data_IF_106837035437
#
_entry.id   IF_106837035437
#
_cell.length_a   1.000
_cell.length_b   1.000
_cell.length_c   1.000
_cell.angle_alpha   90.00
_cell.angle_beta   90.00
_cell.angle_gamma   90.00
#
_symmetry.space_group_name_H-M   'P 1'
#
loop_
_entity.id
_entity.type
_entity.pdbx_description
1 polymer ?
#
# COMPACT_ATOMS: atom_id res chain seq x y z
N UNK A 1 21.17 -2.14 -29.70
CA UNK A 1 20.45 -2.73 -29.44
C UNK A 1 19.08 -2.26 -30.45
N UNK A 2 18.38 -3.15 -31.40
CA UNK A 2 17.41 -2.70 -31.92
C UNK A 2 16.30 -3.17 -31.98
N UNK A 3 15.71 -3.48 -30.49
CA UNK A 3 14.98 -4.09 -30.23
C UNK A 3 13.38 -3.63 -30.85
N UNK A 4 12.62 -4.31 -31.43
CA UNK A 4 11.34 -4.09 -31.40
C UNK A 4 10.51 -3.64 -30.19
N UNK A 5 10.08 -2.54 -30.22
CA UNK A 5 8.89 -1.78 -29.34
C UNK A 5 8.37 -2.18 -28.86
N UNK A 6 7.28 -3.25 -29.38
CA UNK A 6 6.41 -4.32 -29.86
C UNK A 6 6.80 -5.40 -28.69
N UNK A 7 7.77 -5.71 -28.76
CA UNK A 7 7.98 -6.82 -27.70
C UNK A 7 7.90 -6.41 -26.15
N UNK A 8 8.64 -5.32 -25.90
CA UNK A 8 8.28 -4.85 -24.23
C UNK A 8 7.02 -4.44 -24.23
N UNK A 9 5.77 -3.88 -24.74
CA UNK A 9 4.66 -4.19 -24.86
C UNK A 9 3.69 -5.71 -24.60
N UNK A 10 3.92 -6.21 -25.39
CA UNK A 10 3.53 -7.62 -25.18
C UNK A 10 4.35 -7.87 -23.53
N UNK A 11 5.59 -8.34 -23.92
CA UNK A 11 6.04 -8.57 -22.34
C UNK A 11 5.33 -7.62 -21.26
N UNK A 12 5.13 -6.56 -20.83
CA UNK A 12 4.63 -5.84 -20.12
C UNK A 12 3.30 -6.78 -19.68
N UNK A 13 2.18 -6.69 -20.87
CA UNK A 13 0.86 -7.63 -20.66
C UNK A 13 1.23 -8.59 -19.92
N UNK A 14 2.50 -9.86 -20.52
CA UNK A 14 2.20 -10.87 -20.04
C UNK A 14 3.07 -11.04 -18.37
N UNK A 15 3.80 -10.22 -18.15
CA UNK A 15 3.85 -9.75 -16.64
C UNK A 15 3.17 -9.63 -16.04
N UNK A 16 2.23 -8.58 -15.95
CA UNK A 16 0.69 -7.92 -15.94
C UNK A 16 0.16 -8.67 -15.46
N UNK A 17 0.27 -10.18 -16.40
CA UNK A 17 -1.48 -10.97 -16.26
C UNK A 17 -0.86 -12.29 -15.78
N UNK A 18 0.51 -12.39 -15.46
CA UNK A 18 1.44 -13.77 -15.22
C UNK A 18 0.34 -15.08 -16.34
N UNK A 19 0.48 -14.71 -17.42
CA UNK A 19 -0.33 -15.61 -17.86
C UNK A 19 -0.35 -15.00 -19.91
N UNK A 20 0.02 -15.82 -21.03
CA UNK A 20 0.12 -15.76 -21.49
C UNK A 20 -1.12 -15.54 -22.72
N UNK A 21 -2.17 -16.51 -21.97
CA UNK A 21 -3.49 -16.52 -23.18
C UNK A 21 -4.23 -14.97 -22.52
N UNK A 22 -4.41 -14.94 -21.28
CA UNK A 22 -4.55 -13.54 -20.83
C UNK A 22 -4.49 -12.08 -21.69
N UNK A 23 -2.82 -12.62 -21.75
CA UNK A 23 -2.27 -10.88 -21.89
C UNK A 23 -2.80 -11.31 -23.59
N UNK A 24 -2.54 -12.43 -24.49
CA UNK A 24 -3.21 -12.35 -25.59
C UNK A 24 -4.00 -12.11 -26.19
N UNK A 25 -5.34 -12.11 -25.31
CA UNK A 25 -6.44 -11.68 -25.23
C UNK A 25 -6.78 -9.96 -25.41
N UNK A 26 -6.02 -9.24 -24.03
CA UNK A 26 -5.81 -7.98 -24.21
C UNK A 26 -5.25 -7.31 -25.02
N UNK A 27 -4.46 -7.55 -25.30
CA UNK A 27 -3.74 -7.69 -26.81
C UNK A 27 -4.18 -7.17 -28.17
N UNK A 28 -5.27 -8.47 -28.05
CA UNK A 28 -6.25 -8.99 -29.71
C UNK A 28 -5.30 -9.89 -30.55
N UNK A 29 -3.84 -10.46 -29.48
CA UNK A 29 -3.29 -10.87 -30.07
C UNK A 29 -3.46 -12.50 -29.81
N UNK A 30 -2.66 -13.41 -31.00
CA UNK A 30 -2.73 -14.93 -31.01
C UNK A 30 -1.61 -15.41 -29.36
N UNK A 31 -2.33 -16.39 -28.68
CA UNK A 31 -1.16 -16.73 -27.88
C UNK A 31 -0.04 -17.41 -28.34
N UNK A 32 -0.01 -18.33 -29.77
CA UNK A 32 1.52 -19.14 -30.29
C UNK A 32 1.98 -17.66 -30.61
N UNK A 33 1.59 -15.87 -30.98
CA UNK A 33 2.28 -15.07 -31.62
C UNK A 33 3.11 -14.35 -30.15
N UNK A 34 2.51 -13.95 -29.17
CA UNK A 34 2.68 -13.74 -27.81
C UNK A 34 3.86 -14.22 -27.48
N UNK A 35 3.74 -15.43 -27.32
CA UNK A 35 4.85 -16.98 -27.21
C UNK A 35 6.34 -16.75 -27.78
N UNK A 36 5.77 -16.17 -29.36
CA UNK A 36 6.99 -16.46 -30.22
C UNK A 36 7.77 -15.01 -30.05
N UNK A 37 7.18 -13.95 -29.84
CA UNK A 37 7.27 -12.49 -29.33
C UNK A 37 8.08 -12.60 -27.82
N UNK A 38 7.79 -13.31 -27.24
CA UNK A 38 8.66 -13.17 -25.64
C UNK A 38 9.99 -13.86 -26.01
N UNK A 39 9.96 -15.21 -26.85
CA UNK A 39 11.14 -16.21 -27.24
C UNK A 39 12.66 -15.30 -27.83
N UNK A 40 11.95 -14.24 -28.35
CA UNK A 40 12.25 -13.67 -29.76
C UNK A 40 13.08 -12.15 -28.59
N UNK A 41 12.30 -11.85 -27.37
CA UNK A 41 13.10 -10.70 -26.60
C UNK A 41 14.24 -11.40 -25.94
N UNK A 42 13.87 -12.39 -25.14
CA UNK A 42 14.52 -12.99 -24.44
C UNK A 42 15.76 -13.53 -24.90
N UNK A 43 15.64 -14.12 -26.38
CA UNK A 43 16.88 -14.35 -27.07
C UNK A 43 18.08 -12.94 -27.70
N UNK A 44 17.19 -11.62 -28.08
CA UNK A 44 17.65 -10.45 -28.54
C UNK A 44 18.24 -9.54 -27.52
N UNK A 45 17.66 -10.13 -25.53
CA UNK A 45 18.54 -9.49 -24.27
C UNK A 45 19.11 -10.55 -23.48
N UNK A 46 19.57 -11.91 -24.33
CA UNK A 46 20.25 -12.89 -23.96
C UNK A 46 20.01 -13.44 -22.31
N UNK A 47 18.32 -13.23 -22.08
CA UNK A 47 18.34 -12.97 -20.91
C UNK A 47 16.88 -14.01 -20.75
N UNK A 48 16.25 -15.04 -19.59
CA UNK A 48 15.55 -15.58 -19.49
C UNK A 48 14.50 -14.26 -18.19
N UNK A 49 13.23 -14.45 -18.82
CA UNK A 49 12.52 -13.42 -18.40
C UNK A 49 11.43 -14.34 -17.54
N UNK A 50 11.03 -15.20 -18.17
CA UNK A 50 9.71 -16.17 -17.36
C UNK A 50 10.08 -17.84 -17.55
N UNK A 51 9.85 -18.02 -15.75
CA UNK A 51 9.55 -18.99 -15.50
C UNK A 51 7.91 -20.21 -16.32
N UNK A 52 8.20 -20.79 -16.79
CA UNK A 52 6.77 -21.55 -17.02
C UNK A 52 6.49 -23.16 -16.22
N UNK A 53 5.15 -23.14 -15.17
CA UNK A 53 5.23 -24.18 -14.61
C UNK A 53 3.87 -24.21 -15.07
N UNK A 54 3.66 -25.84 -14.69
CA UNK A 54 1.93 -25.86 -14.15
C UNK A 54 0.71 -25.40 -13.74
N UNK A 55 1.62 -24.53 -12.86
CA UNK A 55 0.86 -23.06 -12.11
C UNK A 55 0.14 -22.03 -12.60
N UNK A 56 1.32 -21.22 -14.04
CA UNK A 56 1.22 -20.48 -14.67
C UNK A 56 2.44 -19.78 -15.27
N UNK A 57 2.62 -18.95 -15.31
CA UNK A 57 3.76 -18.01 -15.61
C UNK A 57 4.57 -17.21 -14.33
N UNK A 58 5.46 -17.18 -14.34
CA UNK A 58 6.30 -16.27 -12.94
C UNK A 58 7.23 -15.25 -13.70
N UNK A 59 8.10 -14.41 -13.15
CA UNK A 59 8.97 -13.40 -13.54
C UNK A 59 10.12 -14.24 -12.90
N UNK A 60 11.31 -14.17 -13.39
CA UNK A 60 12.44 -14.09 -13.17
C UNK A 60 12.96 -13.29 -12.25
N UNK A 61 14.10 -13.50 -11.72
CA UNK A 61 14.96 -11.64 -11.43
C UNK A 61 15.43 -10.80 -12.00
N UNK A 62 15.73 -11.58 -13.86
CA UNK A 62 16.04 -10.37 -14.60
C UNK A 62 14.73 -9.57 -15.25
N UNK A 63 13.58 -10.69 -15.53
CA UNK A 63 12.47 -10.18 -15.36
C UNK A 63 11.65 -8.74 -14.93
N UNK A 64 12.07 -9.52 -13.29
CA UNK A 64 11.56 -7.95 -12.38
C UNK A 64 12.23 -6.90 -12.78
N UNK A 65 13.47 -7.07 -12.94
CA UNK A 65 14.07 -5.98 -13.21
C UNK A 65 13.72 -4.96 -14.41
N UNK A 66 13.38 -6.15 -15.48
CA UNK A 66 12.80 -5.13 -16.78
C UNK A 66 11.78 -4.87 -16.54
N UNK A 67 11.05 -6.11 -15.76
CA UNK A 67 8.98 -4.96 -16.08
C UNK A 67 8.95 -3.49 -15.02
N UNK A 68 10.11 -3.87 -14.19
CA UNK A 68 10.00 -2.60 -13.39
C UNK A 68 10.65 -1.29 -13.93
N UNK A 69 11.02 -1.06 -15.10
CA UNK A 69 11.50 -0.43 -16.04
C UNK A 69 10.25 -0.48 -17.16
N UNK A 70 10.03 -1.04 -17.96
CA UNK A 70 9.00 -1.28 -18.93
C UNK A 70 7.50 -0.86 -18.72
N UNK A 71 7.25 -1.80 -17.19
CA UNK A 71 6.00 -0.70 -16.79
C UNK A 71 5.95 0.88 -16.07
N UNK A 72 6.46 1.57 -15.70
CA UNK A 72 6.56 2.66 -15.89
C UNK A 72 6.87 3.10 -16.98
N UNK A 73 7.54 3.07 -18.25
CA UNK A 73 7.57 3.43 -19.61
C UNK A 73 6.18 3.20 -19.91
N UNK A 74 5.36 2.02 -19.93
CA UNK A 74 4.18 1.48 -20.25
C UNK A 74 2.95 2.73 -19.67
N UNK A 75 3.41 3.31 -18.38
CA UNK A 75 2.34 3.93 -17.40
C UNK A 75 2.54 5.11 -17.89
N UNK A 76 3.65 5.68 -18.57
CA UNK A 76 3.42 6.88 -19.38
C UNK A 76 2.95 7.21 -20.48
N UNK A 77 3.08 5.72 -21.43
CA UNK A 77 2.34 5.92 -22.59
C UNK A 77 0.87 5.94 -22.51
N UNK A 78 0.55 5.01 -21.88
CA UNK A 78 -1.32 4.89 -21.27
C UNK A 78 -1.64 6.26 -20.77
N UNK A 79 -0.77 6.80 -20.05
CA UNK A 79 -1.44 8.01 -19.54
C UNK A 79 -1.46 9.43 -20.65
N UNK A 80 -0.39 9.27 -21.47
CA UNK A 80 -0.48 10.10 -22.46
C UNK A 80 -1.60 10.09 -23.56
N UNK A 81 -1.36 8.87 -23.93
CA UNK A 81 -3.15 8.57 -24.34
C UNK A 81 -4.45 8.60 -24.19
N UNK A 82 -4.52 8.33 -22.50
CA UNK A 82 -5.62 8.95 -22.09
C UNK A 82 -5.79 10.56 -21.93
N UNK A 83 -4.52 11.45 -22.23
CA UNK A 83 -4.70 13.00 -21.90
C UNK A 83 -5.20 13.27 -23.04
N UNK A 84 -4.86 12.69 -24.33
CA UNK A 84 -5.24 13.14 -25.52
C UNK A 84 -6.45 12.85 -25.79
N UNK A 85 -7.12 11.30 -25.23
CA UNK A 85 -8.69 10.91 -26.20
C UNK A 85 -9.20 11.82 -25.13
N UNK A 86 -9.29 12.23 -23.81
CA UNK A 86 -9.25 13.11 -22.82
C UNK A 86 -10.00 15.07 -23.14
N UNK A 87 -10.60 14.98 -24.55
CA UNK A 87 -10.76 16.49 -24.70
C UNK A 87 -11.84 16.85 -24.18
N UNK A 88 -12.65 16.42 -23.56
CA UNK A 88 -13.82 16.69 -23.20
C UNK A 88 -14.02 16.89 -21.42
N UNK A 89 -13.04 15.93 -20.66
CA UNK A 89 -13.65 16.14 -18.61
C UNK A 89 -13.05 14.76 -18.16
N UNK A 90 -13.04 14.72 -17.23
CA UNK A 90 -13.03 13.29 -16.03
C UNK A 90 -14.32 12.63 -16.32
N UNK A 91 -14.25 12.07 -17.36
CA UNK A 91 -15.70 11.57 -17.54
C UNK A 91 -15.25 9.62 -17.58
N UNK A 92 -13.64 9.20 -17.92
CA UNK A 92 -13.60 8.14 -18.10
C UNK A 92 -12.21 8.07 -17.42
N UNK A 93 -11.50 7.16 -17.17
CA UNK A 93 -10.28 6.70 -16.85
C UNK A 93 -9.64 5.88 -15.73
N UNK A 94 -8.77 5.99 -15.33
CA UNK A 94 -8.31 5.06 -14.01
C UNK A 94 -7.12 5.78 -13.03
N UNK A 95 -6.95 5.27 -11.69
CA UNK A 95 -6.29 5.89 -10.97
C UNK A 95 -5.78 4.78 -10.29
N UNK A 96 -4.50 4.62 -9.95
CA UNK A 96 -3.98 3.50 -8.88
C UNK A 96 -3.20 4.38 -8.01
N UNK A 97 -3.40 3.74 -6.73
CA UNK A 97 -3.32 3.99 -5.85
C UNK A 97 -3.04 3.23 -4.76
N UNK A 98 -1.42 3.13 -3.81
CA UNK A 98 -0.79 2.26 -3.07
C UNK A 98 -1.69 2.52 -1.73
N UNK A 99 -1.93 1.91 -0.69
CA UNK A 99 -2.32 2.43 0.78
C UNK A 99 -1.84 1.42 1.34
N UNK A 100 -1.42 1.89 2.83
CA UNK A 100 -1.05 0.71 4.01
C UNK A 100 -2.50 1.33 4.50
N UNK A 101 -3.07 -0.09 5.22
CA UNK A 101 -3.99 -0.21 5.55
C UNK A 101 -4.57 0.60 6.29
N UNK A 102 -3.75 0.94 7.49
CA UNK A 102 -4.17 2.37 8.47
C UNK A 102 -4.75 3.53 7.77
N UNK A 103 -4.09 3.91 6.75
CA UNK A 103 -3.91 5.25 6.13
C UNK A 103 -5.37 4.90 4.77
N UNK A 104 -5.21 3.82 4.55
CA UNK A 104 -6.72 3.86 3.90
C UNK A 104 -8.08 3.63 4.50
N UNK A 105 -8.18 3.13 5.51
CA UNK A 105 -9.40 3.31 6.66
C UNK A 105 -9.28 4.06 7.54
N UNK A 106 -8.21 4.96 8.09
CA UNK A 106 -8.50 6.13 8.91
C UNK A 106 -8.36 7.48 8.07
N UNK A 107 -8.43 7.68 6.28
CA UNK A 107 -7.67 8.31 5.83
C UNK A 107 -8.40 8.49 4.68
N UNK A 108 -8.69 7.31 3.81
CA UNK A 108 -8.14 7.35 2.34
C UNK A 108 -9.95 6.99 2.38
N UNK A 109 -10.87 6.74 2.96
CA UNK A 109 -11.96 6.05 2.37
C UNK A 109 -13.20 6.71 1.60
N UNK A 110 -12.71 8.44 3.14
CA UNK A 110 -14.17 9.35 2.75
C UNK A 110 -13.54 10.01 1.28
N UNK A 111 -12.25 10.48 1.32
CA UNK A 111 -11.99 10.97 0.24
C UNK A 111 -12.36 10.42 -0.99
N UNK A 112 -11.47 9.04 -1.05
CA UNK A 112 -12.53 8.36 -2.12
C UNK A 112 -13.68 8.24 -2.50
N UNK A 113 -14.90 8.21 -1.56
CA UNK A 113 -15.95 7.94 -1.92
C UNK A 113 -16.14 9.31 -2.12
N UNK A 114 -15.76 10.64 -1.88
CA UNK A 114 -16.41 11.84 -2.46
C UNK A 114 -15.82 12.23 -4.14
N UNK A 115 -14.50 11.74 -3.97
CA UNK A 115 -13.95 11.54 -5.33
C UNK A 115 -14.78 10.46 -6.38
N UNK A 116 -15.17 9.92 -6.01
CA UNK A 116 -16.06 8.68 -6.55
C UNK A 116 -17.66 8.76 -7.39
N UNK A 117 -18.13 9.95 -6.16
CA UNK A 117 -19.65 10.56 -6.17
C UNK A 117 -19.32 11.64 -7.10
N UNK A 118 -18.29 12.16 -7.34
CA UNK A 118 -17.80 13.30 -8.38
C UNK A 118 -17.41 12.78 -9.69
N UNK A 119 -17.14 11.71 -9.80
CA UNK A 119 -16.54 10.87 -10.56
C UNK A 119 -16.46 9.85 -10.82
N UNK A 120 -17.94 9.31 -11.43
CA UNK A 120 -18.46 7.68 -11.38
C UNK A 120 -17.75 7.29 -12.25
N UNK A 121 -17.42 7.82 -13.79
CA UNK A 121 -16.56 7.06 -14.40
C UNK A 121 -15.33 6.76 -14.51
N UNK A 122 -14.33 7.40 -13.44
CA UNK A 122 -13.38 7.08 -13.43
C UNK A 122 -13.12 5.65 -11.99
N UNK A 123 -12.10 4.66 -13.05
CA UNK A 123 -11.89 3.63 -12.16
C UNK A 123 -10.51 3.61 -10.81
N UNK A 124 -10.97 3.38 -10.13
CA UNK A 124 -9.90 3.43 -8.44
C UNK A 124 -9.37 2.06 -8.48
N UNK A 125 -8.45 1.74 -8.52
CA UNK A 125 -7.05 0.50 -8.51
C UNK A 125 -6.53 1.18 -7.31
N UNK A 126 -7.41 0.65 -5.94
CA UNK A 126 -6.39 0.17 -4.56
C UNK A 126 -5.73 -1.34 -4.13
N UNK A 127 -4.88 -0.58 -4.00
CA UNK A 127 -3.38 -1.70 -3.72
C UNK A 127 -2.68 -1.51 -2.28
N UNK A 128 -3.65 -2.96 -1.34
CA UNK A 128 -2.85 -2.54 -0.10
C UNK A 128 -1.41 -3.31 -0.06
N UNK A 129 -0.68 -2.22 0.06
CA UNK A 129 0.70 -2.68 0.68
C UNK A 129 1.72 -1.80 1.79
N UNK A 130 2.22 -2.40 1.89
CA UNK A 130 3.50 -2.01 3.55
C UNK A 130 4.00 -0.80 3.35
N UNK A 131 4.19 -0.03 3.88
CA UNK A 131 4.93 1.58 3.53
C UNK A 131 6.30 1.56 2.78
N UNK A 132 6.70 0.69 2.39
CA UNK A 132 8.47 0.50 1.59
C UNK A 132 7.68 -0.25 0.28
N UNK A 133 6.69 -1.33 0.05
CA UNK A 133 6.07 -1.58 -0.73
C UNK A 133 5.35 -0.41 -1.78
N UNK A 134 4.89 0.28 -1.17
CA UNK A 134 4.31 1.16 -1.51
C UNK A 134 4.64 2.13 -2.43
N UNK A 135 5.66 2.83 -1.57
CA UNK A 135 7.02 3.57 -2.19
C UNK A 135 7.41 2.77 -2.98
N UNK A 136 8.16 1.84 -3.05
CA UNK A 136 8.88 1.15 -4.46
C UNK A 136 8.05 0.79 -5.23
N UNK A 137 6.66 1.11 -5.34
CA UNK A 137 5.46 0.76 -6.68
C UNK A 137 5.29 2.22 -7.14
N UNK A 138 5.67 3.48 -6.34
CA UNK A 138 5.40 4.55 -6.79
C UNK A 138 6.70 4.67 -7.62
N UNK A 139 7.91 4.60 -6.77
CA UNK A 139 9.22 4.63 -7.75
C UNK A 139 9.55 3.55 -9.25
N UNK A 140 8.71 2.80 -9.11
CA UNK A 140 8.92 1.93 -10.12
C UNK A 140 8.05 2.11 -10.86
N UNK A 141 7.07 3.51 -11.00
CA UNK A 141 5.56 3.86 -11.77
C UNK A 141 4.67 2.81 -12.11
N UNK A 142 4.38 1.82 -10.89
CA UNK A 142 3.18 1.05 -10.95
C UNK A 142 2.07 1.71 -10.10
N UNK A 143 2.04 2.59 -9.40
CA UNK A 143 1.14 3.16 -9.25
C UNK A 143 1.45 4.71 -9.66
N UNK A 144 -0.05 5.39 -9.62
CA UNK A 144 -0.09 6.79 -9.46
C UNK A 144 0.90 7.94 -8.19
N UNK A 145 0.51 7.30 -6.82
CA UNK A 145 0.64 7.66 -5.81
C UNK A 145 0.91 6.82 -4.41
N UNK A 146 1.35 6.65 -3.34
CA UNK A 146 1.20 6.04 -2.19
C UNK A 146 0.26 6.87 -1.20
N UNK A 147 -0.35 6.24 -0.54
CA UNK A 147 -0.77 6.99 1.14
C UNK A 147 -0.43 5.99 1.75
N UNK A 148 0.71 6.40 3.13
CA UNK A 148 1.11 5.28 4.08
C UNK A 148 1.52 6.19 5.26
N UNK A 149 1.44 5.54 6.49
CA UNK A 149 1.80 5.41 7.32
C UNK A 149 3.14 5.73 8.11
N UNK A 150 3.86 6.94 8.97
CA UNK A 150 5.24 6.93 9.26
C UNK A 150 5.50 5.44 10.34
N UNK A 151 6.82 5.06 10.20
CA UNK A 151 8.08 5.80 9.84
C UNK A 151 7.67 5.55 8.29
N UNK A 152 8.09 6.61 7.44
CA UNK A 152 8.00 6.59 6.28
C UNK A 152 9.37 7.42 5.86
N UNK A 153 10.59 6.91 4.73
CA UNK A 153 11.05 7.88 4.77
C UNK A 153 11.61 7.87 2.76
N UNK A 154 11.77 9.22 2.11
CA UNK A 154 11.31 8.80 0.72
C UNK A 154 12.72 9.34 0.07
N UNK A 155 13.41 8.90 -1.08
CA UNK A 155 14.27 10.13 -1.28
C UNK A 155 14.05 10.34 -2.63
N UNK A 156 14.84 11.56 -3.28
CA UNK A 156 14.68 12.26 -4.79
C UNK A 156 14.74 10.98 -5.63
N UNK A 157 14.09 10.81 -6.86
CA UNK A 157 13.00 11.87 -7.09
C UNK A 157 11.41 11.96 -6.36
N UNK A 158 11.23 11.24 -5.76
CA UNK A 158 9.99 10.98 -4.57
C UNK A 158 9.89 11.99 -3.38
N UNK A 159 8.22 12.33 -3.57
CA UNK A 159 8.20 13.21 -2.91
C UNK A 159 7.36 13.17 -1.51
N UNK A 160 7.14 13.57 -0.47
CA UNK A 160 6.52 12.67 0.85
C UNK A 160 5.41 14.41 1.40
N UNK A 161 4.78 14.38 1.06
CA UNK A 161 3.75 15.27 2.24
C UNK A 161 2.62 14.85 2.80
N UNK A 162 2.51 15.41 4.39
CA UNK A 162 2.30 15.24 5.83
C UNK A 162 0.08 15.23 5.26
N UNK A 163 -0.06 14.71 5.44
CA UNK A 163 -1.97 14.70 5.34
C UNK A 163 -2.47 14.99 6.65
N UNK A 164 -1.94 14.32 7.54
CA UNK A 164 -2.70 14.23 8.82
C UNK A 164 -1.78 13.53 9.93
N UNK A 165 -2.12 13.32 10.91
CA UNK A 165 -1.89 12.37 11.96
C UNK A 165 -3.17 12.21 12.94
N UNK A 166 -2.11 10.98 13.66
CA UNK A 166 -3.16 10.18 14.56
C UNK A 166 -2.33 9.56 15.90
N UNK A 167 -3.07 9.54 16.66
CA UNK A 167 -2.72 8.60 17.81
C UNK A 167 -2.67 6.85 17.92
N UNK A 168 -1.78 6.30 18.79
CA UNK A 168 -1.60 4.97 18.24
C UNK A 168 -2.18 4.81 20.26
N UNK A 169 -3.31 3.80 20.33
CA UNK A 169 -3.27 3.92 21.39
C UNK A 169 -2.76 2.31 22.10
N UNK A 170 -3.43 1.93 23.32
CA UNK A 170 -3.58 0.56 24.03
C UNK A 170 -4.51 -0.03 24.33
N UNK A 171 -4.85 -1.18 23.51
CA UNK A 171 -6.07 -1.81 23.62
C UNK A 171 -6.19 -3.29 23.91
N UNK A 172 -7.30 -3.71 24.86
CA UNK A 172 -7.73 -5.26 24.90
C UNK A 172 -8.78 -5.78 24.87
N UNK A 173 -9.28 -6.77 24.65
CA UNK A 173 -10.43 -7.55 25.17
C UNK A 173 -11.09 -7.16 26.54
N UNK A 174 -12.05 -7.84 26.90
CA UNK A 174 -13.54 -7.63 27.80
C UNK A 174 -12.79 -8.10 29.01
N UNK A 175 -11.72 -9.16 28.90
CA UNK A 175 -10.88 -9.83 30.25
C UNK A 175 -9.83 -9.01 30.64
N UNK A 176 -9.87 -8.19 30.31
CA UNK A 176 -9.15 -7.39 30.35
C UNK A 176 -9.65 -5.71 30.80
N UNK A 177 -10.81 -5.85 31.12
CA UNK A 177 -12.03 -4.31 31.63
C UNK A 177 -11.04 -3.93 32.59
N UNK A 178 -10.60 -4.47 33.58
CA UNK A 178 -10.33 -3.92 35.17
C UNK A 178 -9.40 -2.97 34.95
N UNK A 179 -7.88 -3.47 33.80
CA UNK A 179 -7.28 -2.66 33.09
C UNK A 179 -7.23 -0.95 32.90
N UNK A 180 -8.67 -1.34 32.22
CA UNK A 180 -9.25 0.37 31.63
C UNK A 180 -8.76 1.28 32.99
N UNK A 181 -9.12 1.11 34.02
CA UNK A 181 -9.50 2.30 35.04
C UNK A 181 -7.89 1.98 35.70
N UNK A 182 -7.10 1.51 34.99
CA UNK A 182 -5.03 2.02 35.60
C UNK A 182 -4.74 2.46 34.49
N UNK A 183 -3.52 2.48 35.19
CA UNK A 183 -2.40 3.39 34.05
C UNK A 183 -1.53 2.22 34.12
N UNK A 184 -0.78 1.72 32.90
CA UNK A 184 0.47 0.99 33.24
C UNK A 184 1.61 1.48 32.43
N UNK A 185 2.68 1.33 33.05
CA UNK A 185 3.98 1.33 32.66
C UNK A 185 4.10 0.41 31.07
N UNK A 186 5.01 0.93 30.11
CA UNK A 186 5.43 0.24 29.14
C UNK A 186 6.53 -1.05 29.46
N UNK A 187 6.93 -1.25 30.98
CA UNK A 187 7.23 -2.10 31.65
C UNK A 187 6.87 -3.29 32.00
N UNK A 188 5.54 -2.87 32.49
CA UNK A 188 4.42 -3.65 33.07
C UNK A 188 3.96 -4.47 31.51
N UNK A 189 3.55 -4.05 30.39
CA UNK A 189 3.46 -5.23 29.54
C UNK A 189 4.01 -6.44 29.05
N UNK A 190 5.10 -6.79 29.84
CA UNK A 190 5.48 -8.26 29.73
C UNK A 190 5.01 -8.80 30.46
N UNK A 191 3.61 -8.59 31.42
CA UNK A 191 3.38 -9.21 32.11
C UNK A 191 1.67 -9.85 31.41
N UNK A 192 1.44 -9.37 29.92
CA UNK A 192 0.58 -9.73 29.68
C UNK A 192 0.95 -10.02 28.06
N UNK A 193 -0.19 -11.36 27.35
CA UNK A 193 0.32 -11.25 25.70
C UNK A 193 0.71 -10.04 25.05
N UNK A 194 1.01 -9.65 24.34
CA UNK A 194 1.09 -9.43 23.19
C UNK A 194 0.95 -9.42 22.51
N UNK A 195 -0.16 -8.51 21.25
CA UNK A 195 -0.46 -8.34 19.69
C UNK A 195 0.23 -7.55 18.93
N UNK A 196 0.96 -7.82 17.48
CA UNK A 196 2.05 -7.49 17.13
C UNK A 196 1.75 -7.67 16.04
N UNK A 197 2.32 -6.43 14.77
CA UNK A 197 2.70 -6.69 13.22
C UNK A 197 3.77 -7.40 13.39
N UNK A 198 4.18 -7.98 12.17
CA UNK A 198 5.10 -9.00 11.82
C UNK A 198 6.84 -8.20 12.15
N UNK A 199 7.68 -8.53 12.12
CA UNK A 199 8.82 -7.68 12.34
C UNK A 199 9.65 -7.04 11.29
N UNK A 200 9.24 -6.98 9.80
CA UNK A 200 9.36 -6.84 8.53
C UNK A 200 8.49 -5.32 8.41
N UNK A 201 7.18 -4.59 9.46
CA UNK A 201 6.73 -4.00 9.16
C UNK A 201 7.17 -2.78 9.84
N UNK A 202 7.05 -1.22 9.20
CA UNK A 202 7.31 0.17 9.37
C UNK A 202 6.51 -0.14 11.07
N UNK A 203 5.38 -0.31 10.95
CA UNK A 203 4.89 -0.29 12.65
C UNK A 203 5.12 -1.25 13.93
N UNK A 204 6.17 -2.62 13.01
CA UNK A 204 7.06 -3.14 14.17
C UNK A 204 8.03 -1.91 14.58
N UNK A 205 8.82 -1.56 13.91
CA UNK A 205 10.14 -1.01 13.97
C UNK A 205 9.83 0.08 14.91
N UNK A 206 8.28 0.84 14.17
CA UNK A 206 8.00 2.32 15.12
C UNK A 206 7.93 1.69 17.14
N UNK A 207 7.20 0.62 16.88
CA UNK A 207 6.99 0.61 18.72
C UNK A 207 8.30 0.17 18.87
N UNK A 208 9.10 -0.80 18.25
CA UNK A 208 10.62 -1.18 18.77
C UNK A 208 10.96 -0.56 19.02
N UNK A 209 11.13 0.82 18.47
CA UNK A 209 12.24 2.31 18.64
C UNK A 209 11.32 2.65 20.08
N UNK A 210 9.98 3.00 20.12
CA UNK A 210 9.61 3.57 21.30
C UNK A 210 9.68 2.79 22.74
N UNK A 211 10.32 1.32 22.27
CA UNK A 211 10.42 0.09 23.43
C UNK A 211 11.71 0.15 23.90
N UNK A 212 12.61 0.62 22.94
CA UNK A 212 13.79 0.39 23.29
C UNK A 212 14.57 2.18 23.56
N UNK A 213 13.90 2.99 23.33
CA UNK A 213 13.74 4.27 23.93
C UNK A 213 14.13 4.43 25.49
N UNK A 214 12.87 3.18 25.99
CA UNK A 214 12.81 2.98 27.35
C UNK A 214 13.98 2.17 27.88
N UNK A 215 14.72 1.38 27.31
CA UNK A 215 15.48 0.37 27.77
C UNK A 215 14.80 -0.87 27.50
N UNK A 216 13.68 -1.39 27.11
CA UNK A 216 12.73 -2.50 26.73
C UNK A 216 12.91 -3.11 25.54
N UNK A 217 12.41 -3.94 24.89
CA UNK A 217 11.84 -4.69 24.13
C UNK A 217 10.87 -5.06 23.83
N UNK A 218 10.35 -4.44 22.29
CA UNK A 218 8.72 -5.05 22.03
C UNK A 218 9.07 -6.03 21.24
N UNK A 219 8.16 -7.24 22.20
CA UNK A 219 8.19 -8.78 21.70
C UNK A 219 6.66 -9.13 21.75
N UNK A 220 6.06 -9.35 20.46
CA UNK A 220 4.96 -9.49 20.46
C UNK A 220 4.51 -11.07 20.51
N UNK A 221 3.72 -11.90 21.19
CA UNK A 221 3.47 -13.17 21.70
C UNK A 221 2.55 -13.69 19.89
N UNK A 222 2.12 -12.81 19.98
CA UNK A 222 0.93 -13.24 18.37
C UNK A 222 1.69 -12.02 17.71
N UNK A 223 2.20 -12.56 16.64
CA UNK A 223 2.30 -11.60 15.12
C UNK A 223 1.53 -12.13 13.91
N UNK A 224 0.49 -11.00 13.46
CA UNK A 224 -0.49 -10.94 12.08
C UNK A 224 0.41 -9.85 11.21
N UNK A 225 -0.03 -10.07 10.13
CA UNK A 225 0.35 -9.72 8.57
C UNK A 225 0.44 -8.05 8.55
N UNK A 226 -1.38 -7.52 8.63
CA UNK A 226 -1.97 -6.41 8.67
C UNK A 226 -2.74 -5.87 9.99
N UNK A 227 -2.87 -3.94 9.90
CA UNK A 227 -3.13 -3.63 10.81
C UNK A 227 -5.05 -4.08 11.65
N UNK A 228 -5.53 -4.46 10.41
CA UNK A 228 -7.05 -4.64 10.17
C UNK A 228 -6.99 -6.15 10.87
N UNK A 229 -6.51 -6.90 11.03
CA UNK A 229 -6.33 -8.36 11.82
C UNK A 229 -5.81 -8.26 13.48
N UNK A 230 -5.82 -6.93 14.03
CA UNK A 230 -5.53 -6.59 15.25
C UNK A 230 -6.75 -6.63 16.36
N UNK A 231 -8.07 -5.76 15.63
CA UNK A 231 -9.07 -5.57 16.47
C UNK A 231 -9.52 -7.54 16.38
N UNK A 232 -9.93 -7.92 15.61
CA UNK A 232 -10.25 -9.07 15.72
C UNK A 232 -9.73 -10.09 16.94
N UNK A 233 -8.14 -10.31 16.64
CA UNK A 233 -7.55 -10.61 17.82
C UNK A 233 -7.78 -10.42 19.44
N UNK A 234 -7.57 -8.89 19.54
CA UNK A 234 -7.72 -8.34 20.61
C UNK A 234 -9.37 -8.79 21.27
N UNK A 235 -10.38 -8.74 20.51
CA UNK A 235 -11.68 -8.93 20.70
C UNK A 235 -11.55 -10.84 20.90
N UNK A 236 -11.04 -11.00 20.20
CA UNK A 236 -10.74 -12.97 20.71
C UNK A 236 -9.69 -13.10 22.10
N UNK A 237 -9.66 -11.89 22.72
CA UNK A 237 -8.57 -12.91 24.26
C UNK A 237 -7.54 -13.20 23.96
N UNK A 238 -6.53 -12.69 23.03
CA UNK A 238 -5.42 -12.73 22.73
C UNK A 238 -4.39 -12.42 22.99
N UNK A 239 -4.38 -10.84 23.68
CA UNK A 239 -3.96 -10.20 24.28
C UNK A 239 -4.02 -8.55 23.76
N UNK A 240 -3.06 -7.91 24.38
CA UNK A 240 -3.21 -6.60 24.87
C UNK A 240 -2.54 -6.15 23.52
N UNK A 241 -3.00 -4.97 22.35
CA UNK A 241 -2.39 -4.61 21.34
C UNK A 241 -2.28 -3.55 21.29
N UNK A 242 -1.21 -2.25 20.42
CA UNK A 242 -1.31 -1.00 20.13
C UNK A 242 -2.43 -0.87 18.83
N UNK A 243 -2.61 0.43 18.51
CA UNK A 243 -3.77 0.20 17.11
C UNK A 243 -4.02 1.70 17.21
N UNK A 244 -4.18 1.91 15.84
CA UNK A 244 -4.46 3.69 15.74
C UNK A 244 -6.29 4.01 16.40
N UNK A 245 -6.07 4.77 16.93
CA UNK A 245 -7.44 5.20 17.96
C UNK A 245 -8.61 5.15 17.21
N UNK A 246 -8.78 5.83 15.77
CA UNK A 246 -9.93 5.92 14.87
C UNK A 246 -10.56 4.66 14.45
N UNK A 247 -9.28 3.77 14.80
CA UNK A 247 -9.92 2.19 13.80
C UNK A 247 -10.60 1.52 15.14
N UNK A 248 -10.15 1.91 16.55
CA UNK A 248 -10.58 1.48 17.98
C UNK A 248 -11.60 1.77 18.29
N UNK A 249 -11.80 3.17 18.35
CA UNK A 249 -13.23 3.82 18.54
C UNK A 249 -14.70 3.60 18.57
N UNK A 250 -15.40 2.79 17.71
CA UNK A 250 -16.27 2.04 17.63
C UNK A 250 -16.15 0.47 18.52
N UNK A 251 -15.59 0.22 18.90
CA UNK A 251 -15.37 -1.25 19.70
C UNK A 251 -15.69 -1.03 20.79
N UNK A 252 -14.46 0.52 21.60
CA UNK A 252 -14.64 1.19 22.73
C UNK A 252 -15.88 1.32 23.36
N UNK A 253 -16.78 2.10 22.00
CA UNK A 253 -18.09 2.50 22.48
C UNK A 253 -19.04 1.41 22.35
N UNK A 254 -18.80 0.62 21.28
CA UNK A 254 -19.70 -1.01 21.70
C UNK A 254 -19.34 -1.57 23.07
N UNK A 255 -18.61 -1.35 23.72
CA UNK A 255 -17.31 -2.22 24.69
C UNK A 255 -17.12 -3.50 24.66
N UNK A 256 -16.53 -3.60 23.52
CA UNK A 256 -16.46 -5.15 22.94
C UNK A 256 -14.51 -4.65 23.55
N UNK A 257 -13.81 -4.11 23.39
CA UNK A 257 -12.80 -3.97 23.80
C UNK A 257 -12.52 -2.28 24.84
N UNK A 258 -11.41 -2.64 25.19
CA UNK A 258 -11.38 -1.34 26.47
C UNK A 258 -10.20 -0.49 26.03
N UNK A 259 -9.89 0.94 26.27
CA UNK A 259 -8.77 1.41 26.25
C UNK A 259 -8.01 1.02 27.22
N UNK A 260 -6.29 1.30 27.34
CA UNK A 260 -5.75 1.02 28.77
C UNK A 260 -4.80 2.10 28.32
N UNK A 261 -4.61 3.16 29.79
CA UNK A 261 -4.01 4.62 29.64
C UNK A 261 -2.69 4.03 30.09
N UNK A 262 -1.77 4.45 29.23
CA UNK A 262 -0.17 4.44 29.80
C UNK A 262 0.74 5.66 30.50
N UNK A 263 1.71 5.33 31.24
CA UNK A 263 2.92 6.44 31.93
C UNK A 263 3.42 7.05 30.47
N UNK A 264 3.89 6.26 29.80
CA UNK A 264 4.97 6.56 28.45
C UNK A 264 3.68 6.92 27.27
N UNK A 265 4.52 8.36 26.84
CA UNK A 265 3.64 8.96 26.00
C UNK A 265 3.84 8.41 24.74
N UNK A 266 2.97 7.64 24.09
CA UNK A 266 3.55 7.03 22.39
C UNK A 266 3.43 7.94 21.26
N UNK A 267 4.37 8.39 20.56
CA UNK A 267 4.35 9.71 19.39
C UNK A 267 3.01 9.46 18.63
N UNK A 268 3.13 10.33 18.43
CA UNK A 268 2.29 10.46 16.87
C UNK A 268 2.30 10.10 15.73
N UNK A 269 1.33 9.19 15.28
CA UNK A 269 2.13 8.76 13.59
C UNK A 269 1.40 10.17 12.86
N UNK A 270 2.24 10.29 11.49
CA UNK A 270 1.13 10.70 10.17
C UNK A 270 1.08 9.95 9.27
N UNK A 271 -0.20 10.55 8.46
CA UNK A 271 -0.36 9.80 7.61
C UNK A 271 0.27 10.85 6.32
N UNK A 272 0.90 10.29 5.28
CA UNK A 272 1.73 10.79 4.34
C UNK A 272 1.35 10.37 2.90
N UNK A 273 1.53 11.38 1.73
CA UNK A 273 1.52 10.77 0.41
C UNK A 273 2.90 10.79 -0.28
N UNK A 274 2.86 9.86 -0.81
CA UNK A 274 4.33 9.53 -1.87
C UNK A 274 3.72 9.84 -2.81
N UNK A 275 4.82 10.48 -4.04
CA UNK A 275 4.31 10.65 -5.49
C UNK A 275 5.94 11.19 -6.14
N UNK A 276 5.96 10.52 -7.20
CA UNK A 276 6.82 11.06 -7.60
C UNK A 276 7.02 12.36 -8.90
N UNK A 277 7.93 13.13 -8.79
CA UNK A 277 7.99 14.52 -9.46
C UNK A 277 7.72 14.61 -10.74
N UNK A 278 8.53 13.39 -11.52
CA UNK A 278 9.22 13.63 -12.86
C UNK A 278 8.70 12.55 -13.23
N UNK A 279 7.55 12.00 -12.64
CA UNK A 279 6.35 10.86 -13.29
C UNK A 279 4.85 11.76 -13.68
N UNK A 280 4.82 12.05 -14.90
CA UNK A 280 3.81 12.41 -15.43
C UNK A 280 2.27 11.63 -14.59
N UNK A 281 1.43 11.87 -14.58
CA UNK A 281 0.16 11.52 -13.69
C UNK A 281 -0.92 11.91 -14.49
N UNK A 282 -2.02 11.05 -14.86
CA UNK A 282 -3.48 11.37 -15.41
C UNK A 282 -3.87 12.16 -15.07
N UNK A 283 -5.07 12.94 -15.82
CA UNK A 283 -5.57 14.18 -15.33
C UNK A 283 -6.65 13.67 -14.35
N UNK A 284 -7.21 12.34 -14.20
CA UNK A 284 -8.01 11.84 -13.15
C UNK A 284 -7.19 11.72 -11.43
N UNK A 285 -5.75 11.08 -12.06
CA UNK A 285 -4.81 11.36 -10.50
C UNK A 285 -4.42 12.69 -10.25
N UNK A 286 -4.32 13.45 -11.11
CA UNK A 286 -4.15 14.71 -10.32
C UNK A 286 -5.00 15.73 -9.62
N UNK A 287 -6.84 15.23 -10.10
CA UNK A 287 -7.78 15.89 -9.51
C UNK A 287 -7.98 15.04 -7.92
N UNK A 288 -7.56 13.46 -7.71
CA UNK A 288 -7.71 13.00 -6.71
C UNK A 288 -6.80 13.13 -5.86
N UNK A 289 -5.67 13.38 -6.48
CA UNK A 289 -4.49 14.25 -5.34
C UNK A 289 -4.83 15.56 -4.51
N UNK A 290 -5.59 16.51 -5.69
CA UNK A 290 -6.22 17.44 -4.73
C UNK A 290 -7.40 17.52 -3.80
N UNK A 291 -8.56 16.50 -4.12
CA UNK A 291 -9.28 15.65 -3.40
C UNK A 291 -8.82 15.64 -2.11
N UNK A 292 -7.59 14.27 -1.62
CA UNK A 292 -6.58 14.06 -0.83
C UNK A 292 -6.14 15.47 -0.37
N UNK A 293 -5.71 15.85 -1.21
CA UNK A 293 -4.40 17.23 0.08
C UNK A 293 -5.42 18.34 0.27
N UNK A 294 -6.40 18.35 -0.63
CA UNK A 294 -7.18 19.41 0.38
C UNK A 294 -8.28 19.25 1.87
N UNK A 295 -7.72 18.67 2.33
CA UNK A 295 -8.12 18.21 3.72
C UNK A 295 -8.34 19.18 4.59
N UNK A 296 -8.64 20.68 4.50
CA UNK A 296 -8.46 22.15 4.82
C UNK A 296 -10.25 22.09 4.94
N UNK A 297 -11.07 21.76 4.50
CA UNK A 297 -12.14 22.07 4.26
C UNK A 297 -13.42 21.34 4.87
N UNK A 298 -13.04 20.37 5.55
CA UNK A 298 -14.44 19.55 6.35
C UNK A 298 -14.45 20.69 7.95
#
# INVERSE_FOLDING_TARGET
MDINFEYYKIFYYVAKYCNFTKAARALGNSQPNVTRAMNNLEQQINSILFIRNNRGVQLTPEGERLYAHVSAAMSQILAAEEELSDSTGLSHGSVSIGASETALNIYLLDRLKTFHMAYPGIRLKIYNHSTPQAINAVKNGMIDFAVVSTPAEVEAPLKMIKLGSFQEILVGGTTFTALGSQTLSLNELHNYPLIGLGRETMTFQFFNRVFMSHGLEFAPDTETATTDQILPLVKSELGLAFMPKPMAEAAIANREIVEIALEEEIPQRNICMVYDIHHPISAAAREIKKVISDSHKV
#
